data_IF_792109749753
#
_entry.id   IF_792109749753
#
_cell.length_a   1.000
_cell.length_b   1.000
_cell.length_c   1.000
_cell.angle_alpha   90.00
_cell.angle_beta   90.00
_cell.angle_gamma   90.00
#
_symmetry.space_group_name_H-M   'P 1'
#
loop_
_entity.id
_entity.type
_entity.pdbx_description
1 polymer ?
#
# COMPACT_ATOMS: atom_id res chain seq x y z
N UNK A 1 23.43 -30.23 2.84
CA UNK A 1 24.05 -28.37 2.91
C UNK A 1 22.38 -28.05 2.28
N UNK A 2 21.74 -26.96 3.28
CA UNK A 2 20.66 -26.38 2.59
C UNK A 2 20.84 -25.28 2.23
N UNK A 3 20.32 -25.25 0.89
CA UNK A 3 20.17 -23.90 -0.17
C UNK A 3 19.89 -22.77 0.87
N UNK A 4 20.38 -22.00 0.60
CA UNK A 4 20.39 -20.89 2.11
C UNK A 4 19.75 -19.90 0.44
N UNK A 5 18.25 -19.86 0.55
CA UNK A 5 17.44 -18.73 0.53
C UNK A 5 17.76 -17.57 0.16
N UNK A 6 18.51 -16.99 -0.26
CA UNK A 6 19.01 -15.78 -0.52
C UNK A 6 17.43 -15.00 -1.08
N UNK A 7 16.81 -14.91 0.65
CA UNK A 7 15.39 -14.11 0.30
C UNK A 7 15.99 -12.42 -0.75
N UNK A 8 15.42 -12.75 -2.02
CA UNK A 8 15.32 -11.09 -2.70
C UNK A 8 14.69 -10.93 -2.48
N UNK A 9 14.94 -9.36 -1.43
CA UNK A 9 13.88 -8.52 -1.03
C UNK A 9 13.28 -8.02 -2.05
N UNK A 10 12.90 -8.51 -2.39
CA UNK A 10 11.61 -7.66 -3.75
C UNK A 10 11.20 -6.42 -2.90
N UNK A 11 11.74 -4.99 -2.88
CA UNK A 11 11.02 -4.15 -2.39
C UNK A 11 11.80 -3.15 -2.93
N UNK A 12 11.63 -1.90 -2.83
CA UNK A 12 12.36 -0.58 -3.10
C UNK A 12 13.57 -0.57 -1.78
N UNK A 13 13.50 -1.29 -0.94
CA UNK A 13 14.67 -1.43 0.32
C UNK A 13 15.86 -1.49 -0.15
N UNK A 14 16.84 -1.09 -0.60
CA UNK A 14 17.92 -1.27 -1.00
C UNK A 14 18.58 -1.68 -0.32
N UNK A 15 19.47 -2.53 0.07
CA UNK A 15 20.25 -3.21 0.47
C UNK A 15 21.30 -1.70 1.64
N UNK A 16 21.28 -2.08 2.56
CA UNK A 16 21.94 -1.23 3.24
C UNK A 16 23.86 -1.35 2.82
N UNK A 17 23.94 -2.78 2.61
CA UNK A 17 25.21 -2.87 2.06
C UNK A 17 25.35 -3.94 0.87
N UNK A 18 26.83 -3.37 0.13
CA UNK A 18 26.07 -4.41 -1.30
C UNK A 18 26.16 -3.34 -2.46
N UNK A 19 26.47 -3.88 -3.62
CA UNK A 19 25.32 -3.49 -4.96
C UNK A 19 24.15 -2.64 -5.10
N UNK A 20 23.88 -1.51 -5.33
CA UNK A 20 22.37 -1.37 -5.64
C UNK A 20 22.21 -1.74 -7.66
N UNK A 21 21.09 -2.74 -7.34
CA UNK A 21 20.97 -3.16 -8.65
C UNK A 21 20.48 -2.18 -9.49
N UNK A 22 20.36 -1.59 -10.42
CA UNK A 22 19.15 -0.69 -11.24
C UNK A 22 19.07 -1.71 -12.82
N UNK A 23 17.80 -1.60 -12.96
CA UNK A 23 17.48 -1.80 -14.41
C UNK A 23 17.13 -0.47 -15.20
N UNK A 24 17.50 -0.56 -16.12
CA UNK A 24 17.26 0.16 -17.05
C UNK A 24 16.58 -0.02 -19.00
N UNK A 25 15.58 0.11 -18.97
CA UNK A 25 14.96 -0.07 -20.09
C UNK A 25 15.54 0.29 -21.75
N UNK A 26 15.88 -0.29 -22.56
CA UNK A 26 16.91 -0.66 -23.99
C UNK A 26 15.94 -0.43 -25.05
N UNK A 27 16.27 -0.64 -25.83
CA UNK A 27 15.52 -0.94 -27.13
C UNK A 27 15.18 -2.20 -27.79
N UNK A 28 16.71 -3.50 -27.11
CA UNK A 28 16.33 -4.23 -26.89
C UNK A 28 16.16 -4.95 -25.73
N UNK A 29 15.71 -4.57 -25.08
CA UNK A 29 15.58 -5.10 -23.73
C UNK A 29 15.77 -4.83 -22.48
N UNK A 30 15.74 -5.26 -21.11
CA UNK A 30 15.66 -4.85 -20.07
C UNK A 30 17.17 -4.93 -19.30
N UNK A 31 17.53 -4.20 -19.48
CA UNK A 31 19.55 -4.32 -18.89
C UNK A 31 19.84 -3.77 -17.33
N UNK A 32 20.55 -4.96 -16.75
CA UNK A 32 20.58 -4.67 -15.40
C UNK A 32 22.07 -4.32 -14.74
N UNK A 33 21.94 -3.79 -14.51
CA UNK A 33 23.50 -2.78 -13.90
C UNK A 33 23.74 -2.81 -12.30
N UNK A 34 24.74 -3.03 -11.85
CA UNK A 34 25.34 -3.00 -10.32
C UNK A 34 25.68 -1.78 -10.39
N UNK A 35 25.47 -0.93 -9.31
CA UNK A 35 26.03 0.63 -8.88
C UNK A 35 26.08 0.19 -7.16
N UNK A 36 27.87 0.81 -7.33
CA UNK A 36 28.42 1.03 -5.84
C UNK A 36 28.19 2.52 -5.25
N UNK A 37 26.92 2.84 -4.14
CA UNK A 37 26.65 3.90 -3.80
C UNK A 37 27.53 4.12 -2.81
N UNK A 38 27.90 5.24 -2.60
CA UNK A 38 28.86 6.03 -1.29
C UNK A 38 27.63 5.69 0.16
N UNK A 39 28.79 6.00 1.00
CA UNK A 39 27.59 5.99 2.34
C UNK A 39 27.42 7.30 2.96
N UNK A 40 27.36 8.30 1.85
CA UNK A 40 26.21 9.53 2.05
C UNK A 40 24.90 9.81 1.33
N UNK A 41 25.21 8.74 0.06
CA UNK A 41 23.97 8.37 -0.91
C UNK A 41 22.62 7.30 -0.02
N UNK A 42 23.43 6.54 0.82
CA UNK A 42 22.89 5.18 1.73
C UNK A 42 22.25 6.00 2.88
N UNK A 43 22.92 7.21 3.60
CA UNK A 43 22.21 7.57 4.64
C UNK A 43 20.97 8.32 4.32
N UNK A 44 21.41 9.43 3.04
CA UNK A 44 20.30 10.10 2.70
C UNK A 44 19.20 9.37 1.87
N UNK A 45 19.62 8.04 1.61
CA UNK A 45 17.93 7.14 1.34
C UNK A 45 17.10 6.92 2.88
N UNK A 46 17.98 6.19 3.70
CA UNK A 46 17.60 5.83 5.10
C UNK A 46 17.18 6.69 5.86
N UNK A 47 17.07 8.37 5.62
CA UNK A 47 16.44 9.16 5.82
C UNK A 47 15.54 9.82 5.59
N UNK A 48 15.63 9.41 4.15
CA UNK A 48 14.08 9.80 3.56
C UNK A 48 13.38 8.47 3.95
N UNK A 49 13.44 7.25 3.64
CA UNK A 49 12.50 6.14 4.10
C UNK A 49 12.06 6.44 5.71
N UNK A 50 12.90 6.90 6.59
CA UNK A 50 12.41 7.24 8.15
C UNK A 50 11.63 8.06 7.89
N UNK A 51 11.79 9.66 7.03
CA UNK A 51 10.58 10.63 6.99
C UNK A 51 9.23 10.18 6.26
N UNK A 52 9.04 9.07 5.23
CA UNK A 52 8.19 9.17 4.70
C UNK A 52 7.35 7.64 5.37
N UNK A 53 8.37 7.12 6.45
CA UNK A 53 7.35 6.53 7.59
C UNK A 53 6.96 7.12 8.52
N UNK A 54 7.62 8.43 9.26
CA UNK A 54 7.09 9.16 10.02
C UNK A 54 5.59 9.38 9.70
N UNK A 55 5.65 10.34 8.21
CA UNK A 55 4.47 10.54 7.32
C UNK A 55 3.56 10.11 7.58
N UNK A 56 3.57 8.53 6.80
CA UNK A 56 2.45 7.77 7.08
C UNK A 56 2.19 7.20 8.45
N UNK A 57 2.92 7.39 9.42
CA UNK A 57 2.53 7.05 10.84
C UNK A 57 1.59 8.04 11.09
N UNK A 58 1.75 9.15 11.71
CA UNK A 58 1.05 10.65 11.73
C UNK A 58 -0.27 10.04 10.68
N UNK A 59 -0.20 10.31 9.69
CA UNK A 59 -1.63 9.48 8.51
C UNK A 59 -2.69 8.58 9.43
N UNK A 60 -2.28 7.55 10.00
CA UNK A 60 -2.48 6.61 10.13
C UNK A 60 -3.34 6.60 11.48
N UNK A 61 -2.31 7.52 12.42
CA UNK A 61 -3.02 8.01 13.93
C UNK A 61 -4.28 9.12 13.66
N UNK A 62 -4.16 9.88 12.77
CA UNK A 62 -4.81 10.86 12.48
C UNK A 62 -6.42 10.40 12.26
N UNK A 63 -5.99 9.35 10.96
CA UNK A 63 -7.40 8.69 10.73
C UNK A 63 -8.13 7.94 11.86
N UNK A 64 -7.66 7.35 12.85
CA UNK A 64 -7.75 6.25 13.27
C UNK A 64 -8.57 7.14 15.01
N UNK A 65 -7.88 8.85 15.02
CA UNK A 65 -8.77 9.66 15.74
C UNK A 65 -10.08 10.33 15.10
N UNK A 66 -9.94 10.69 13.74
CA UNK A 66 -10.82 11.21 13.58
C UNK A 66 -11.53 11.00 11.99
N UNK A 67 -11.08 9.46 11.86
CA UNK A 67 -11.82 8.81 10.70
C UNK A 67 -13.65 8.05 10.79
N UNK A 68 -13.88 8.08 12.30
CA UNK A 68 -15.21 7.54 12.42
C UNK A 68 -15.20 5.86 12.31
N UNK A 69 -14.03 5.40 11.88
CA UNK A 69 -14.17 3.92 11.51
C UNK A 69 -14.48 2.78 12.87
N UNK A 70 -15.66 2.24 12.86
CA UNK A 70 -15.90 0.99 13.31
C UNK A 70 -14.66 0.25 13.34
N UNK A 71 -13.91 0.46 13.92
CA UNK A 71 -12.31 -0.91 14.26
C UNK A 71 -12.09 -0.89 15.50
N UNK A 72 -11.75 -2.35 15.55
CA UNK A 72 -11.78 -3.33 16.98
C UNK A 72 -10.44 -2.28 18.01
N UNK A 73 -10.95 -2.60 19.51
CA UNK A 73 -9.37 -1.94 20.16
C UNK A 73 -8.26 -1.92 19.56
N UNK A 74 -8.10 -2.78 19.17
CA UNK A 74 -6.69 -3.51 18.85
C UNK A 74 -6.53 -3.53 17.44
N UNK A 75 -7.30 -2.48 16.74
CA UNK A 75 -7.03 -2.47 15.15
C UNK A 75 -5.61 -2.25 14.80
N UNK A 76 -5.11 -3.47 13.61
CA UNK A 76 -3.40 -3.20 13.03
C UNK A 76 -3.53 -1.77 11.92
N UNK A 77 -2.55 -2.07 11.08
CA UNK A 77 -2.79 -0.95 9.81
C UNK A 77 -3.51 -1.13 8.66
N UNK A 78 -3.62 -2.62 8.75
CA UNK A 78 -4.50 -2.89 7.38
C UNK A 78 -6.00 -3.51 7.86
N UNK A 79 -6.13 -3.15 9.39
CA UNK A 79 -7.52 -2.91 9.50
C UNK A 79 -8.52 -1.62 9.04
N UNK A 80 -7.60 -0.72 9.32
CA UNK A 80 -7.89 0.45 8.73
C UNK A 80 -7.65 0.98 7.75
N UNK A 81 -6.88 0.34 6.72
CA UNK A 81 -6.66 0.15 5.47
C UNK A 81 -8.35 -0.24 4.72
N UNK A 82 -8.73 -1.97 5.10
CA UNK A 82 -10.29 -2.06 5.23
C UNK A 82 -11.23 -1.56 5.07
N UNK A 83 -11.21 -0.09 6.33
CA UNK A 83 -12.05 0.27 6.73
C UNK A 83 -12.54 1.62 5.53
N UNK A 84 -10.81 2.06 5.36
CA UNK A 84 -10.82 3.00 4.17
C UNK A 84 -11.47 2.68 2.81
N UNK A 85 -11.02 1.15 2.48
CA UNK A 85 -11.02 0.65 1.34
C UNK A 85 -12.64 0.80 1.22
N UNK A 86 -13.52 -0.04 2.21
CA UNK A 86 -14.73 0.08 2.29
C UNK A 86 -15.75 1.39 2.03
N UNK A 87 -15.32 2.15 2.77
CA UNK A 87 -15.89 3.85 2.77
C UNK A 87 -15.85 4.31 1.29
N UNK A 88 -14.22 3.90 0.70
CA UNK A 88 -14.50 4.10 -0.53
C UNK A 88 -15.61 3.49 -1.61
N UNK A 89 -16.05 2.30 -1.35
CA UNK A 89 -16.47 1.81 -2.49
C UNK A 89 -15.83 0.59 -2.80
N UNK A 90 -14.65 0.27 -2.05
CA UNK A 90 -13.93 -1.11 -2.66
C UNK A 90 -14.07 -2.04 -1.52
N UNK A 91 -14.28 -3.02 -1.75
CA UNK A 91 -14.49 -4.58 -0.67
C UNK A 91 -12.66 -5.20 -1.41
N UNK A 92 -12.03 -5.42 -0.07
CA UNK A 92 -11.35 -6.17 0.49
C UNK A 92 -11.26 -7.65 1.07
N UNK A 93 -10.69 -8.51 0.49
CA UNK A 93 -10.67 -9.77 1.04
C UNK A 93 -9.39 -10.40 1.74
N UNK A 94 -9.48 -11.36 2.55
CA UNK A 94 -8.35 -11.78 3.89
C UNK A 94 -7.42 -11.52 3.24
N UNK A 95 -7.25 -12.02 1.68
CA UNK A 95 -5.70 -12.28 1.29
C UNK A 95 -5.22 -10.66 0.70
N UNK A 96 -6.02 -9.69 0.75
CA UNK A 96 -5.40 -8.45 0.44
C UNK A 96 -6.05 -8.04 -1.04
N UNK A 97 -6.54 -8.90 -1.79
CA UNK A 97 -7.27 -8.41 -3.32
C UNK A 97 -8.11 -7.48 -2.97
N UNK A 98 -8.33 -6.83 -3.86
CA UNK A 98 -9.28 -5.83 -4.24
C UNK A 98 -10.39 -5.94 -4.76
N UNK A 99 -11.32 -5.22 -5.40
CA UNK A 99 -12.13 -5.53 -6.02
C UNK A 99 -13.45 -3.82 -5.89
N UNK A 100 -13.89 -3.81 -7.02
CA UNK A 100 -15.07 -2.49 -6.96
C UNK A 100 -16.19 -2.76 -6.44
N UNK A 101 -16.66 -2.72 -5.48
CA UNK A 101 -18.13 -3.45 -5.09
C UNK A 101 -19.55 -2.48 -5.80
N UNK A 102 -19.99 -3.69 -6.58
CA UNK A 102 -21.28 -3.06 -7.34
C UNK A 102 -22.32 -3.29 -6.65
N UNK A 103 -22.65 -3.07 -5.52
CA UNK A 103 -23.73 -3.54 -4.69
C UNK A 103 -24.57 -1.90 -4.43
N UNK A 104 -23.27 -1.11 -4.01
CA UNK A 104 -23.56 0.58 -3.66
C UNK A 104 -23.95 1.07 -5.22
N UNK A 105 -23.78 0.75 -6.65
CA UNK A 105 -24.41 1.40 -7.20
C UNK A 105 -26.30 0.74 -7.33
N UNK A 106 -26.59 -0.35 -7.15
CA UNK A 106 -27.89 -1.37 -7.14
C UNK A 106 -28.62 -0.66 -6.30
N UNK A 107 -27.95 -0.47 -5.11
CA UNK A 107 -28.75 0.23 -3.66
C UNK A 107 -29.39 2.06 -4.15
N UNK A 108 -28.70 2.95 -4.79
CA UNK A 108 -28.64 4.02 -5.08
C UNK A 108 -29.49 4.11 -6.26
N UNK A 109 -29.59 3.05 -7.00
CA UNK A 109 -30.86 3.05 -8.33
C UNK A 109 -31.85 2.80 -7.48
N UNK A 110 -31.93 1.85 -6.95
CA UNK A 110 -32.88 1.14 -6.16
C UNK A 110 -34.39 2.17 -5.23
N UNK A 111 -33.52 2.88 -4.16
CA UNK A 111 -33.62 4.30 -3.97
C UNK A 111 -34.57 5.28 -4.51
N UNK A 112 -33.92 5.50 -5.65
CA UNK A 112 -34.60 6.55 -7.05
C UNK A 112 -35.74 6.01 -6.91
N UNK A 113 -36.14 4.56 -7.50
CA UNK A 113 -37.15 3.92 -7.99
C UNK A 113 -38.08 3.55 -6.58
N UNK A 114 -37.80 3.55 -5.81
CA UNK A 114 -38.89 3.80 -4.40
C UNK A 114 -39.85 5.05 -4.25
N UNK A 115 -38.64 6.10 -4.20
CA UNK A 115 -39.91 6.74 -4.13
C UNK A 115 -40.70 7.44 -5.22
N UNK A 116 -39.81 6.99 -6.37
CA UNK A 116 -41.10 8.05 -7.60
C UNK A 116 -42.28 6.64 -7.89
N UNK A 117 -41.86 5.63 -6.93
CA UNK A 117 -43.45 4.56 -6.79
C UNK A 117 -44.52 5.35 -5.61
N UNK A 118 -44.30 6.18 -4.99
CA UNK A 118 -44.99 6.66 -3.54
C UNK A 118 -45.74 8.04 -3.81
N UNK A 119 -45.44 8.49 -4.97
CA UNK A 119 -45.73 9.63 -5.71
C UNK A 119 -47.33 9.68 -6.27
#
# INVERSE_FOLDING_TARGET
MADEKTSTIRGCIKSSRGPWIVHRTTKDGIVTKYRFPSDRERQNNKQRERRRRAVARKIFAGLRQQGNYKLPKHADTNDLLKALCEEAGWHVEEDGTIYRNKELKSSLIKASSYDAQKA
#
